data_IF_231934921012
#
_entry.id   IF_231934921012
#
_cell.length_a   1.000
_cell.length_b   1.000
_cell.length_c   1.000
_cell.angle_alpha   90.00
_cell.angle_beta   90.00
_cell.angle_gamma   90.00
#
_symmetry.space_group_name_H-M   'P 1'
#
loop_
_entity.id
_entity.type
_entity.pdbx_description
1 polymer ?
#
# COMPACT_ATOMS: atom_id res chain seq x y z
N UNK A 1 -9.34 5.18 -24.61
CA UNK A 1 -7.76 5.90 -24.86
C UNK A 1 -6.60 5.46 -24.41
N UNK A 2 -6.54 5.08 -23.31
CA UNK A 2 -5.73 4.87 -22.12
C UNK A 2 -5.99 3.26 -22.18
N UNK A 3 -6.33 2.05 -22.77
CA UNK A 3 -6.04 0.93 -22.30
C UNK A 3 -4.73 0.06 -22.28
N UNK A 4 -3.94 0.55 -23.20
CA UNK A 4 -2.53 -0.06 -23.77
C UNK A 4 -1.63 0.18 -22.35
N UNK A 5 -2.13 1.60 -21.61
CA UNK A 5 -0.95 2.44 -20.87
C UNK A 5 -1.54 1.42 -19.41
N UNK A 6 -3.04 1.16 -19.51
CA UNK A 6 -3.15 0.49 -17.96
C UNK A 6 -2.84 -0.66 -17.94
N UNK A 7 -2.97 -1.80 -18.77
CA UNK A 7 -2.25 -2.52 -19.05
C UNK A 7 -0.62 -2.21 -19.39
N UNK A 8 -0.39 -1.69 -19.54
CA UNK A 8 1.58 -1.39 -18.88
C UNK A 8 1.64 -1.21 -17.65
N UNK A 9 1.07 -0.49 -16.96
CA UNK A 9 1.07 -0.15 -15.37
C UNK A 9 0.91 -1.40 -14.74
N UNK A 10 -0.45 -1.86 -15.31
CA UNK A 10 -0.66 -3.41 -14.53
C UNK A 10 0.39 -4.27 -14.64
N UNK A 11 0.93 -4.77 -15.50
CA UNK A 11 2.25 -5.76 -15.61
C UNK A 11 3.81 -4.88 -15.13
N UNK A 12 3.75 -3.94 -15.09
CA UNK A 12 4.86 -3.20 -14.53
C UNK A 12 4.67 -3.50 -12.72
N UNK A 13 3.38 -3.29 -12.79
CA UNK A 13 2.79 -3.47 -11.15
C UNK A 13 3.25 -4.53 -10.47
N UNK A 14 2.27 -5.80 -11.48
CA UNK A 14 2.70 -6.99 -11.05
C UNK A 14 3.77 -7.83 -10.55
N UNK A 15 5.15 -6.90 -11.58
CA UNK A 15 6.75 -7.44 -11.43
C UNK A 15 7.01 -6.92 -10.44
N UNK A 16 6.90 -5.73 -10.68
CA UNK A 16 7.80 -4.82 -9.89
C UNK A 16 6.85 -4.19 -8.16
N UNK A 17 5.89 -4.14 -8.20
CA UNK A 17 5.07 -3.80 -6.81
C UNK A 17 5.56 -4.06 -5.62
N UNK A 18 5.51 -3.44 -5.00
CA UNK A 18 5.29 -3.56 -3.27
C UNK A 18 4.29 -4.51 -2.49
N UNK A 19 4.61 -5.73 -2.98
CA UNK A 19 3.52 -6.67 -2.25
C UNK A 19 3.42 -6.85 -1.28
N UNK A 20 4.54 -6.82 -0.55
CA UNK A 20 4.92 -7.17 0.77
C UNK A 20 4.57 -6.01 1.87
N UNK A 21 3.77 -4.55 1.44
CA UNK A 21 3.83 -4.33 2.72
C UNK A 21 2.24 -4.47 3.33
N UNK A 22 2.25 -5.05 4.94
CA UNK A 22 1.23 -5.73 5.28
C UNK A 22 -0.02 -4.79 5.14
N UNK A 23 -1.06 -3.57 5.11
CA UNK A 23 -1.86 -3.52 4.36
C UNK A 23 -2.00 -3.63 2.73
N UNK A 24 -1.49 -4.07 2.21
CA UNK A 24 -1.53 -4.36 0.68
C UNK A 24 -2.00 -6.24 0.66
N UNK A 25 -2.02 -6.33 2.17
CA UNK A 25 -2.05 -8.16 2.11
C UNK A 25 -2.92 -7.89 2.56
N UNK A 26 -4.14 -7.60 2.93
CA UNK A 26 -5.59 -7.32 3.94
C UNK A 26 -7.07 -6.93 3.17
N UNK A 27 -7.77 -7.49 3.18
CA UNK A 27 -8.95 -6.50 2.94
C UNK A 27 -10.01 -5.92 3.83
N UNK A 28 -9.39 -5.66 5.19
CA UNK A 28 -10.20 -5.34 6.28
C UNK A 28 -9.95 -3.51 6.00
N UNK A 29 -11.12 -2.79 6.00
CA UNK A 29 -11.29 -1.52 5.38
C UNK A 29 -10.61 -0.88 6.69
N UNK A 30 -10.51 -0.87 7.69
CA UNK A 30 -10.17 -0.94 9.22
C UNK A 30 -8.41 -0.53 9.16
N UNK A 31 -7.80 -1.62 8.53
CA UNK A 31 -6.21 -1.62 8.18
C UNK A 31 -5.89 -1.50 7.31
N UNK A 32 -6.64 -1.20 6.03
CA UNK A 32 -6.49 -0.07 5.15
C UNK A 32 -6.62 1.05 5.54
N UNK A 33 -7.49 2.15 5.91
CA UNK A 33 -7.95 3.05 6.54
C UNK A 33 -7.29 4.12 6.90
N UNK A 34 -6.68 3.37 8.31
CA UNK A 34 -5.23 3.54 8.97
C UNK A 34 -4.18 3.74 8.17
N UNK A 35 -3.72 2.57 7.38
CA UNK A 35 -2.69 3.04 6.80
C UNK A 35 -2.58 3.93 5.81
N UNK A 36 -3.62 4.34 5.09
CA UNK A 36 -3.91 5.56 4.57
C UNK A 36 -3.85 6.80 5.06
N UNK A 37 -4.08 6.90 6.05
CA UNK A 37 -4.30 8.28 7.22
C UNK A 37 -2.42 8.21 7.64
N UNK A 38 -1.72 7.35 8.24
CA UNK A 38 -0.39 7.49 8.41
C UNK A 38 0.56 7.72 7.44
N UNK A 39 0.16 7.32 6.08
CA UNK A 39 1.07 7.43 5.14
C UNK A 39 0.85 9.00 4.06
N UNK A 40 -0.27 9.10 4.50
CA UNK A 40 -0.33 10.98 4.43
C UNK A 40 0.94 11.69 4.46
N UNK A 41 1.46 11.86 6.06
CA UNK A 41 2.75 12.68 6.51
C UNK A 41 3.79 11.92 6.84
N UNK A 42 3.84 10.54 6.61
CA UNK A 42 4.76 9.98 7.41
C UNK A 42 5.54 8.66 6.42
N UNK A 43 6.45 8.50 6.31
CA UNK A 43 7.12 7.93 5.25
C UNK A 43 7.17 5.97 5.77
N UNK A 44 7.04 4.94 4.67
CA UNK A 44 6.84 4.02 4.40
C UNK A 44 7.18 3.12 6.07
N UNK A 45 8.78 3.75 5.35
CA UNK A 45 9.67 2.51 7.12
C UNK A 45 9.33 3.34 8.38
N UNK A 46 8.94 4.42 8.82
CA UNK A 46 8.16 4.71 9.86
C UNK A 46 6.98 4.26 10.26
N UNK A 47 6.12 4.07 9.25
CA UNK A 47 5.07 3.95 9.66
C UNK A 47 5.16 2.10 9.87
N UNK A 48 5.97 1.18 9.30
CA UNK A 48 5.82 0.05 9.64
C UNK A 48 6.51 -0.51 11.00
N UNK A 49 8.09 0.54 11.24
CA UNK A 49 8.70 0.04 12.59
C UNK A 49 8.00 0.38 13.76
N UNK A 50 7.28 2.08 14.14
CA UNK A 50 6.82 2.50 14.79
C UNK A 50 5.26 2.46 14.73
N UNK A 51 4.52 2.39 13.92
CA UNK A 51 2.90 2.83 14.18
C UNK A 51 1.75 1.93 13.68
N UNK A 52 1.90 1.33 12.65
CA UNK A 52 1.22 0.10 11.95
C UNK A 52 0.92 -1.07 13.05
N UNK A 53 1.57 -1.44 13.32
CA UNK A 53 1.30 -2.62 14.53
C UNK A 53 0.73 -2.19 15.79
N UNK A 54 0.99 -1.20 16.28
CA UNK A 54 0.56 -0.78 18.02
C UNK A 54 -0.48 -0.48 17.47
N UNK A 55 -1.18 0.33 16.53
CA UNK A 55 -2.97 0.89 16.30
C UNK A 55 -3.64 -0.04 15.71
N UNK A 56 -3.19 -1.40 15.36
CA UNK A 56 -3.92 -2.91 14.76
C UNK A 56 -4.42 -3.26 16.31
#
# INVERSE_FOLDING_TARGET
MYAQTHQSIIHWYTKNGRHDLPWRLTNDPYKIYLSEVMLQQTQVKTVLERFYYPFL
#
